data_IF_866340263479
#
_entry.id   IF_866340263479
#
_cell.length_a   1.000
_cell.length_b   1.000
_cell.length_c   1.000
_cell.angle_alpha   90.00
_cell.angle_beta   90.00
_cell.angle_gamma   90.00
#
_symmetry.space_group_name_H-M   'P 1'
#
loop_
_entity.id
_entity.type
_entity.pdbx_description
1 polymer ?
#
# COMPACT_ATOMS: atom_id res chain seq x y z
N UNK A 1 -18.77 34.57 26.88
CA UNK A 1 -18.34 34.28 25.81
C UNK A 1 -18.20 32.73 24.10
N UNK A 2 -19.54 32.42 23.86
CA UNK A 2 -19.48 31.08 23.54
C UNK A 2 -18.83 31.10 22.59
N UNK A 3 -18.32 29.73 22.49
CA UNK A 3 -17.48 28.88 20.97
C UNK A 3 -19.13 28.88 20.26
N UNK A 4 -19.22 29.45 19.44
CA UNK A 4 -20.34 28.69 18.01
C UNK A 4 -19.38 27.94 17.33
N UNK A 5 -20.29 26.39 17.31
CA UNK A 5 -20.11 25.47 16.75
C UNK A 5 -20.24 25.57 15.40
N UNK A 6 -19.16 25.55 14.37
CA UNK A 6 -19.18 25.63 12.94
C UNK A 6 -19.67 24.40 12.32
N UNK A 7 -21.08 24.23 12.54
CA UNK A 7 -22.26 22.88 11.85
C UNK A 7 -21.78 22.91 10.51
N UNK A 8 -20.66 21.89 10.02
CA UNK A 8 -20.70 21.51 8.47
C UNK A 8 -21.87 20.99 7.66
N UNK A 9 -22.34 22.23 7.07
CA UNK A 9 -23.73 22.23 6.56
C UNK A 9 -23.59 20.97 5.23
N UNK A 10 -23.88 19.64 5.20
CA UNK A 10 -23.87 19.02 3.72
C UNK A 10 -24.87 19.57 3.16
N UNK A 11 -24.91 20.63 1.87
CA UNK A 11 -25.54 20.83 1.27
C UNK A 11 -25.97 19.43 0.52
N UNK A 12 -26.74 18.70 0.28
CA UNK A 12 -27.32 17.93 -0.38
C UNK A 12 -27.85 18.71 -1.48
N UNK A 13 -28.09 19.38 -1.77
CA UNK A 13 -28.78 19.86 -3.21
C UNK A 13 -28.78 19.45 -4.69
N UNK A 14 -29.72 18.64 -4.67
CA UNK A 14 -29.79 17.84 -6.01
C UNK A 14 -30.68 19.17 -6.88
N UNK A 15 -29.78 20.19 -7.80
CA UNK A 15 -30.30 20.90 -8.76
C UNK A 15 -29.89 20.02 -10.12
N UNK A 16 -31.49 19.50 -10.78
CA UNK A 16 -31.51 19.08 -11.78
C UNK A 16 -31.12 20.19 -12.80
N UNK A 17 -30.01 20.09 -13.07
CA UNK A 17 -29.71 21.13 -14.47
C UNK A 17 -29.63 19.47 -15.72
N UNK A 18 -30.60 19.74 -16.43
CA UNK A 18 -29.72 19.02 -17.70
C UNK A 18 -28.81 19.37 -18.28
N UNK A 19 -27.16 18.08 -18.02
CA UNK A 19 -26.04 18.01 -18.18
C UNK A 19 -25.22 18.20 -17.50
N UNK A 20 -25.51 18.31 -15.94
CA UNK A 20 -24.42 18.68 -14.62
C UNK A 20 -23.65 16.73 -14.72
N UNK A 21 -22.43 17.54 -14.65
CA UNK A 21 -21.73 16.48 -14.22
C UNK A 21 -22.00 15.81 -12.71
N UNK A 22 -21.76 14.45 -13.12
CA UNK A 22 -22.68 13.65 -11.84
C UNK A 22 -21.04 12.30 -11.12
N UNK A 23 -20.90 12.91 -10.01
CA UNK A 23 -20.05 11.22 -9.55
C UNK A 23 -20.43 10.87 -8.81
N UNK A 24 -20.08 9.07 -8.87
CA UNK A 24 -20.72 8.25 -7.85
C UNK A 24 -20.36 8.99 -6.45
N UNK A 25 -21.31 8.39 -5.28
CA UNK A 25 -21.05 8.72 -4.10
C UNK A 25 -19.84 8.36 -3.31
N UNK A 26 -19.61 7.23 -3.57
CA UNK A 26 -18.35 6.37 -2.83
C UNK A 26 -17.37 5.42 -4.17
N UNK A 27 -16.41 5.57 -4.29
CA UNK A 27 -15.87 4.25 -5.08
C UNK A 27 -14.91 3.86 -4.43
N UNK A 28 -14.44 2.82 -4.32
CA UNK A 28 -13.35 1.65 -3.70
C UNK A 28 -12.49 1.11 -4.91
N UNK A 29 -11.27 1.62 -4.47
CA UNK A 29 -10.25 1.69 -5.75
C UNK A 29 -8.88 0.71 -4.89
N UNK A 30 -8.97 -0.59 -5.32
CA UNK A 30 -7.32 -1.70 -5.24
C UNK A 30 -6.11 -0.91 -6.25
N UNK A 31 -4.95 -0.53 -5.26
CA UNK A 31 -3.57 -0.64 -5.47
C UNK A 31 -3.50 -1.88 -6.34
N UNK A 32 -2.55 -1.10 -7.54
CA UNK A 32 -2.02 -2.32 -8.80
C UNK A 32 -0.72 -2.87 -7.82
N UNK A 33 -0.22 -3.64 -8.33
CA UNK A 33 1.15 -5.00 -7.84
C UNK A 33 2.36 -4.19 -7.96
N UNK A 34 1.86 -3.06 -7.88
CA UNK A 34 3.23 -1.47 -7.89
C UNK A 34 3.19 -1.18 -6.89
N UNK A 35 2.15 -1.07 -6.24
CA UNK A 35 1.54 -0.52 -4.73
C UNK A 35 1.07 0.95 -5.04
N UNK A 36 0.50 1.12 -6.19
CA UNK A 36 0.00 1.96 -6.92
C UNK A 36 -1.08 2.46 -7.41
N UNK A 37 -2.09 3.53 -7.40
CA UNK A 37 -3.38 3.70 -8.33
C UNK A 37 -3.09 5.30 -8.89
N UNK A 38 -4.00 5.16 -10.31
CA UNK A 38 -4.33 6.43 -10.41
C UNK A 38 -5.71 5.95 -11.27
N UNK A 39 -6.51 6.91 -10.27
CA UNK A 39 -7.76 7.73 -11.00
C UNK A 39 -8.06 8.76 -12.18
N UNK A 40 -8.98 8.05 -13.31
CA UNK A 40 -9.14 8.80 -14.07
C UNK A 40 -10.28 9.95 -13.68
N UNK A 41 -11.12 10.65 -15.01
CA UNK A 41 -12.20 11.49 -14.03
C UNK A 41 -13.67 10.51 -14.74
N UNK A 42 -13.17 9.79 -15.88
CA UNK A 42 -14.37 8.58 -16.43
C UNK A 42 -14.64 7.50 -15.63
N UNK A 43 -13.37 7.03 -14.48
CA UNK A 43 -13.67 5.73 -13.84
C UNK A 43 -14.91 6.15 -12.52
N UNK A 44 -14.97 7.26 -12.09
CA UNK A 44 -15.76 8.38 -11.16
C UNK A 44 -17.12 8.61 -11.04
N UNK A 45 -16.87 8.61 -12.53
CA UNK A 45 -18.77 9.16 -12.84
C UNK A 45 -19.91 8.34 -12.85
N UNK A 46 -20.91 9.22 -12.31
CA UNK A 46 -22.10 7.99 -12.26
C UNK A 46 -22.95 7.61 -13.29
N UNK A 47 -22.72 8.43 -14.67
CA UNK A 47 -23.00 7.98 -15.34
C UNK A 47 -22.10 7.94 -16.49
N UNK A 48 -21.99 6.73 -17.35
CA UNK A 48 -21.20 6.49 -18.64
C UNK A 48 -21.30 8.07 -19.58
N UNK A 49 -20.31 9.39 -19.70
CA UNK A 49 -20.42 10.46 -20.29
C UNK A 49 -19.20 10.22 -21.42
N UNK A 50 -19.96 10.02 -22.53
CA UNK A 50 -18.85 10.34 -23.64
C UNK A 50 -18.05 11.53 -23.53
N UNK A 51 -16.81 11.38 -23.87
CA UNK A 51 -16.00 12.47 -23.66
C UNK A 51 -16.73 13.85 -24.59
N UNK A 52 -16.81 15.00 -24.11
CA UNK A 52 -18.19 15.83 -25.08
C UNK A 52 -16.70 16.72 -25.89
N UNK A 53 -16.78 16.85 -26.91
CA UNK A 53 -15.80 17.52 -27.52
C UNK A 53 -15.74 19.35 -26.96
N UNK A 54 -14.71 19.37 -26.67
CA UNK A 54 -14.21 20.93 -25.96
C UNK A 54 -14.13 21.52 -24.49
N UNK A 55 -14.88 20.01 -24.25
CA UNK A 55 -14.56 19.42 -22.55
C UNK A 55 -13.24 19.02 -22.52
N UNK A 56 -13.14 19.80 -21.01
CA UNK A 56 -11.58 19.03 -20.04
C UNK A 56 -12.08 18.61 -18.66
N UNK A 57 -11.85 17.08 -18.57
CA UNK A 57 -11.98 16.75 -17.31
C UNK A 57 -10.48 16.40 -16.56
N UNK A 58 -10.83 16.75 -15.23
CA UNK A 58 -9.98 16.89 -14.16
C UNK A 58 -10.16 16.40 -13.02
N UNK A 59 -9.02 15.80 -12.43
CA UNK A 59 -9.35 14.85 -11.18
C UNK A 59 -8.16 15.32 -10.11
N UNK A 60 -8.89 15.46 -8.63
CA UNK A 60 -8.32 15.66 -7.53
C UNK A 60 -8.49 15.62 -6.54
N UNK A 61 -7.53 14.63 -5.64
CA UNK A 61 -6.20 14.00 -6.11
C UNK A 61 -6.77 13.10 -6.78
N UNK A 62 -5.47 12.69 -7.92
CA UNK A 62 -5.40 11.16 -8.80
C UNK A 62 -5.07 10.01 -8.44
N UNK A 63 -3.86 10.42 -7.63
CA UNK A 63 -2.80 9.12 -7.06
C UNK A 63 -3.04 8.95 -5.78
N UNK A 64 -2.60 7.82 -5.33
CA UNK A 64 -2.52 7.10 -4.32
C UNK A 64 -1.65 5.85 -4.43
N UNK A 65 -0.82 5.49 -3.03
CA UNK A 65 0.04 4.27 -3.11
C UNK A 65 -0.45 3.93 -1.62
N UNK A 66 0.54 2.72 -1.42
CA UNK A 66 0.39 1.78 -0.05
C UNK A 66 0.21 3.26 1.27
N UNK A 67 0.51 4.34 1.26
CA UNK A 67 0.42 4.85 2.81
C UNK A 67 -1.09 5.40 2.58
N UNK A 68 -2.14 5.15 1.66
CA UNK A 68 -2.89 5.67 1.39
C UNK A 68 -3.85 4.75 1.44
N UNK A 69 -3.57 3.21 1.51
CA UNK A 69 -4.51 2.04 2.08
C UNK A 69 -5.38 2.34 3.50
N UNK A 70 -6.51 1.39 3.50
CA UNK A 70 -7.61 1.83 4.86
C UNK A 70 -8.14 3.62 5.58
N UNK A 71 -7.60 4.59 4.16
CA UNK A 71 -7.96 5.83 4.25
C UNK A 71 -9.45 6.16 3.55
N UNK A 72 -9.92 6.88 3.70
CA UNK A 72 -10.70 7.72 2.49
C UNK A 72 -11.06 8.87 2.04
N UNK A 73 -10.50 9.69 1.20
CA UNK A 73 -10.12 10.69 0.56
C UNK A 73 -11.16 11.36 -0.29
N UNK A 74 -11.50 12.94 -0.03
CA UNK A 74 -12.77 13.76 -0.79
C UNK A 74 -11.66 14.29 -2.26
N UNK A 75 -12.68 13.54 -3.18
CA UNK A 75 -12.15 13.75 -4.31
C UNK A 75 -12.89 14.81 -5.43
N UNK A 76 -12.49 15.61 -5.55
CA UNK A 76 -13.32 16.53 -6.86
C UNK A 76 -12.96 16.22 -8.28
N UNK A 77 -14.19 16.13 -9.12
CA UNK A 77 -13.78 16.16 -10.67
C UNK A 77 -14.59 17.48 -10.98
N UNK A 78 -13.51 17.56 -12.05
CA UNK A 78 -14.05 19.56 -12.70
C UNK A 78 -13.57 19.07 -14.40
N UNK A 79 -15.07 19.64 -14.53
CA UNK A 79 -15.79 19.62 -16.10
C UNK A 79 -15.11 21.13 -16.54
N UNK A 80 -14.27 21.50 -17.31
CA UNK A 80 -14.23 22.79 -17.61
C UNK A 80 -13.93 23.02 -19.32
N UNK A 81 -15.05 24.07 -19.97
CA UNK A 81 -15.04 24.57 -21.21
C UNK A 81 -15.09 26.06 -21.17
N UNK A 82 -13.79 26.40 -21.16
CA UNK A 82 -13.53 28.16 -21.34
C UNK A 82 -14.06 28.56 -19.69
N UNK A 83 -14.80 29.69 -19.96
CA UNK A 83 -14.93 30.03 -18.71
C UNK A 83 -16.42 28.84 -17.90
N UNK A 84 -16.78 28.31 -18.39
CA UNK A 84 -17.70 27.39 -17.44
C UNK A 84 -16.94 26.40 -17.05
N UNK A 85 -17.53 26.08 -16.16
CA UNK A 85 -17.34 24.93 -14.61
C UNK A 85 -18.24 24.45 -14.76
N UNK A 86 -18.08 22.64 -14.20
CA UNK A 86 -18.92 21.83 -13.45
C UNK A 86 -18.18 21.48 -12.62
N UNK A 87 -18.72 20.90 -11.52
CA UNK A 87 -17.75 19.67 -10.87
C UNK A 87 -18.50 19.38 -9.97
N UNK A 88 -18.00 17.67 -9.40
CA UNK A 88 -19.17 17.01 -8.43
C UNK A 88 -17.69 16.60 -7.64
N UNK A 89 -18.17 16.08 -6.32
CA UNK A 89 -17.64 15.51 -5.36
C UNK A 89 -17.81 13.76 -5.38
N UNK A 90 -17.19 13.42 -4.42
CA UNK A 90 -16.66 11.59 -4.15
C UNK A 90 -15.73 11.81 -2.82
N UNK A 91 -16.07 10.37 -2.57
CA UNK A 91 -15.18 9.58 -1.35
C UNK A 91 -14.59 8.64 -2.45
N UNK A 92 -13.26 8.37 -2.11
CA UNK A 92 -12.60 7.30 -2.53
C UNK A 92 -11.96 6.50 -0.98
N UNK A 93 -12.23 5.15 -1.24
CA UNK A 93 -11.39 4.38 -0.67
C UNK A 93 -10.64 3.45 -1.18
N UNK A 94 -9.78 3.79 -0.64
CA UNK A 94 -7.99 2.95 -1.22
C UNK A 94 -7.91 1.43 -0.30
N UNK A 95 -8.10 0.28 -0.91
CA UNK A 95 -8.20 -1.15 -0.48
C UNK A 95 -6.87 -1.80 -0.99
N UNK A 96 -6.20 -2.46 -0.17
CA UNK A 96 -5.33 -3.59 -0.68
C UNK A 96 -5.89 -4.77 -0.93
N UNK A 97 -5.70 -5.37 -2.13
CA UNK A 97 -6.52 -6.68 -2.47
C UNK A 97 -5.76 -7.44 -3.30
N UNK A 98 -4.52 -6.93 -3.18
CA UNK A 98 -3.51 -8.15 -3.73
C UNK A 98 -3.13 -9.18 -3.10
N UNK A 99 -3.09 -10.43 -3.72
CA UNK A 99 -2.56 -11.71 -3.02
C UNK A 99 -1.22 -11.55 -2.52
N UNK A 100 -0.88 -11.67 -0.89
CA UNK A 100 0.35 -11.79 -0.48
C UNK A 100 1.19 -12.16 -1.51
N UNK A 101 3.10 -11.82 -1.63
CA UNK A 101 3.35 -10.62 -0.83
C UNK A 101 2.36 -9.12 -1.55
N UNK A 102 1.64 -8.65 -0.54
CA UNK A 102 0.73 -7.35 -0.96
C UNK A 102 1.91 -6.18 -0.88
N UNK A 103 1.50 -5.42 -1.69
CA UNK A 103 2.63 -4.13 -2.18
C UNK A 103 2.70 -3.46 -0.89
N UNK A 104 1.51 -3.03 -0.06
CA UNK A 104 1.24 -2.56 0.84
C UNK A 104 2.13 -3.38 2.32
N UNK A 105 2.14 -4.32 2.44
CA UNK A 105 2.43 -5.06 3.75
C UNK A 105 4.15 -5.35 3.54
N UNK A 106 4.95 -4.91 4.37
CA UNK A 106 5.88 -5.40 4.83
C UNK A 106 6.00 -6.86 4.81
N UNK A 107 7.10 -8.18 4.94
CA UNK A 107 7.26 -8.97 5.18
C UNK A 107 7.02 -9.34 6.71
N UNK A 108 5.79 -10.20 7.25
CA UNK A 108 6.42 -10.65 9.34
C UNK A 108 7.07 -11.75 8.98
N UNK A 109 8.35 -11.42 9.83
CA UNK A 109 9.29 -12.40 9.87
C UNK A 109 9.49 -12.35 12.13
N UNK A 110 9.66 -13.70 11.44
CA UNK A 110 9.81 -14.93 12.98
C UNK A 110 10.92 -15.92 12.67
N UNK A 111 11.67 -15.47 14.11
CA UNK A 111 13.44 -16.50 14.06
C UNK A 111 13.15 -17.18 15.10
N UNK A 112 13.74 -18.10 15.45
CA UNK A 112 14.12 -18.42 17.29
C UNK A 112 15.00 -17.69 17.56
N UNK A 113 14.70 -16.91 19.21
CA UNK A 113 14.93 -16.00 19.84
C UNK A 113 16.73 -16.49 20.04
N UNK A 114 16.96 -17.87 20.06
CA UNK A 114 18.65 -17.90 20.37
C UNK A 114 18.84 -19.68 19.40
N UNK A 115 19.63 -19.94 19.00
CA UNK A 115 19.94 -20.85 18.47
C UNK A 115 21.57 -21.34 18.42
N UNK A 116 21.71 -22.65 18.83
CA UNK A 116 22.99 -23.18 19.02
C UNK A 116 23.19 -24.05 17.98
N UNK A 117 24.61 -23.85 16.73
CA UNK A 117 24.96 -23.64 15.80
C UNK A 117 26.45 -24.67 15.95
N UNK A 118 26.89 -25.68 15.80
CA UNK A 118 28.22 -26.54 15.79
C UNK A 118 28.73 -26.20 14.64
N UNK A 119 30.06 -26.23 14.55
CA UNK A 119 31.02 -26.28 13.59
C UNK A 119 31.30 -27.80 12.56
N UNK A 120 30.75 -27.66 11.31
CA UNK A 120 30.73 -28.63 10.67
C UNK A 120 32.87 -29.52 10.91
N UNK A 121 33.20 -30.27 10.53
CA UNK A 121 34.32 -31.56 10.32
C UNK A 121 35.37 -30.16 9.97
N UNK A 122 35.41 -29.36 8.94
CA UNK A 122 35.60 -28.19 8.57
C UNK A 122 36.66 -26.93 8.84
N UNK A 123 35.67 -26.78 10.01
CA UNK A 123 35.45 -25.64 10.93
C UNK A 123 34.94 -24.37 10.84
N UNK A 124 33.50 -24.87 9.75
CA UNK A 124 32.65 -24.01 9.11
C UNK A 124 31.52 -24.20 9.59
N UNK A 125 30.60 -22.94 10.02
CA UNK A 125 29.55 -23.55 10.07
C UNK A 125 28.51 -22.32 8.90
N UNK A 126 27.33 -23.08 7.96
CA UNK A 126 26.36 -22.29 7.19
C UNK A 126 24.91 -22.15 7.85
N UNK A 127 24.68 -21.03 8.32
CA UNK A 127 23.03 -20.82 8.46
C UNK A 127 22.01 -20.86 7.11
N UNK A 128 21.36 -21.44 7.13
CA UNK A 128 19.95 -20.88 6.13
C UNK A 128 18.99 -20.38 6.62
N UNK A 129 17.96 -19.74 6.18
CA UNK A 129 16.85 -19.34 6.13
C UNK A 129 15.64 -19.97 7.49
N UNK A 130 15.81 -21.19 6.84
CA UNK A 130 15.36 -22.74 7.40
C UNK A 130 15.45 -22.75 8.79
N UNK A 131 16.75 -22.73 8.97
CA UNK A 131 16.90 -23.21 10.45
C UNK A 131 17.07 -21.83 11.50
N UNK A 132 16.33 -20.79 11.43
CA UNK A 132 16.50 -19.47 11.86
C UNK A 132 14.90 -19.54 12.22
N UNK A 133 13.79 -19.78 11.39
CA UNK A 133 12.28 -19.99 11.01
C UNK A 133 11.78 -20.99 12.15
N UNK A 134 10.91 -20.82 13.20
CA UNK A 134 10.34 -21.90 13.88
C UNK A 134 9.31 -22.29 12.62
N UNK A 135 8.40 -21.72 11.70
CA UNK A 135 8.04 -21.61 10.71
C UNK A 135 8.80 -21.98 9.52
N UNK A 136 7.61 -22.83 8.51
CA UNK A 136 8.26 -22.71 6.58
C UNK A 136 7.77 -21.42 6.69
N UNK A 137 8.92 -20.91 5.64
CA UNK A 137 9.49 -19.69 5.21
C UNK A 137 8.25 -19.71 3.93
N UNK A 138 7.71 -18.23 4.03
CA UNK A 138 6.77 -18.05 3.34
C UNK A 138 7.43 -17.97 1.41
N UNK A 139 6.86 -18.55 0.77
CA UNK A 139 7.54 -18.44 -0.74
C UNK A 139 7.69 -17.44 -1.91
N UNK A 140 6.15 -16.20 -0.86
CA UNK A 140 6.15 -14.78 -1.36
C UNK A 140 7.65 -13.73 -1.40
N UNK A 141 8.82 -14.06 -0.57
CA UNK A 141 9.49 -13.44 -0.07
C UNK A 141 10.89 -13.83 0.15
N UNK A 142 12.02 -13.17 -0.84
CA UNK A 142 13.13 -14.06 -0.64
C UNK A 142 13.82 -13.88 0.48
N UNK A 143 14.32 -15.17 1.19
CA UNK A 143 14.78 -14.94 2.29
C UNK A 143 16.67 -14.93 2.61
N UNK A 144 16.71 -14.46 4.02
CA UNK A 144 18.25 -14.32 3.93
C UNK A 144 18.60 -14.49 4.87
N UNK A 145 19.79 -14.57 5.26
CA UNK A 145 20.74 -14.54 6.64
C UNK A 145 21.58 -13.93 6.90
N UNK A 146 22.25 -12.50 7.73
CA UNK A 146 23.16 -12.36 8.14
C UNK A 146 24.01 -11.98 9.26
N UNK A 147 25.06 -12.25 9.98
CA UNK A 147 25.90 -13.08 9.05
C UNK A 147 25.46 -14.35 8.79
N UNK A 148 25.49 -15.10 7.58
CA UNK A 148 25.48 -16.28 7.54
C UNK A 148 26.45 -17.76 7.76
N UNK A 149 27.71 -16.91 7.65
CA UNK A 149 28.83 -18.50 7.50
C UNK A 149 29.52 -17.72 9.12
N UNK A 150 29.69 -18.85 9.42
CA UNK A 150 30.56 -18.64 10.57
C UNK A 150 32.12 -19.75 10.72
N UNK A 151 33.00 -19.54 11.67
CA UNK A 151 34.38 -20.15 11.60
C UNK A 151 35.02 -20.43 13.26
N UNK A 152 36.29 -21.08 13.13
CA UNK A 152 36.77 -21.19 14.41
C UNK A 152 37.25 -19.56 15.09
N UNK A 153 37.23 -18.41 14.64
CA UNK A 153 36.74 -17.05 14.90
C UNK A 153 35.80 -16.63 15.28
N UNK A 154 34.97 -17.07 15.14
CA UNK A 154 33.59 -16.65 15.79
C UNK A 154 32.86 -17.60 15.93
N UNK A 155 33.63 -18.59 17.35
CA UNK A 155 33.33 -19.01 18.61
C UNK A 155 32.83 -17.86 19.67
N UNK A 156 31.53 -18.17 19.81
CA UNK A 156 30.95 -17.35 20.99
C UNK A 156 28.92 -17.12 20.50
N UNK A 157 28.56 -15.97 21.33
CA UNK A 157 27.25 -16.00 21.23
C UNK A 157 27.33 -14.50 19.89
N UNK A 158 26.32 -14.77 18.64
CA UNK A 158 26.70 -13.64 17.90
C UNK A 158 25.46 -13.19 17.11
N UNK A 159 24.71 -11.94 16.99
CA UNK A 159 23.93 -11.53 16.61
C UNK A 159 23.58 -11.64 15.03
N UNK A 160 22.53 -12.50 14.46
CA UNK A 160 22.18 -13.11 13.36
C UNK A 160 20.86 -12.41 12.93
N UNK A 161 20.56 -12.24 11.83
CA UNK A 161 19.66 -11.36 11.12
C UNK A 161 18.85 -12.66 10.15
N UNK A 162 17.35 -12.52 10.38
CA UNK A 162 16.91 -13.37 9.55
C UNK A 162 16.08 -12.60 8.46
N UNK A 163 16.30 -12.32 7.52
CA UNK A 163 15.83 -11.21 6.46
C UNK A 163 14.69 -11.91 5.42
N UNK A 164 13.95 -11.23 5.10
CA UNK A 164 12.59 -11.10 4.01
C UNK A 164 12.97 -10.06 2.68
N UNK A 165 12.54 -10.06 1.79
CA UNK A 165 12.54 -9.02 0.89
C UNK A 165 11.17 -9.47 0.48
N UNK A 166 10.50 -8.63 0.08
CA UNK A 166 9.07 -8.97 -1.19
C UNK A 166 9.60 -8.57 -2.51
N UNK A 167 8.68 -9.31 -3.33
CA UNK A 167 9.11 -8.43 -5.27
C UNK A 167 8.84 -7.02 -5.22
N UNK A 168 8.30 -6.32 -4.61
CA UNK A 168 8.41 -4.53 -4.82
C UNK A 168 9.73 -4.07 -3.56
N UNK A 169 10.46 -4.63 -3.04
CA UNK A 169 11.51 -4.57 -3.04
C UNK A 169 11.46 -4.06 -0.76
N UNK A 170 10.06 -3.99 -0.40
CA UNK A 170 9.91 -3.89 1.35
C UNK A 170 10.49 -4.82 1.62
N UNK A 171 10.91 -4.71 3.09
CA UNK A 171 12.59 -5.36 4.11
C UNK A 171 11.79 -5.47 5.12
N UNK A 172 11.86 -6.52 5.97
CA UNK A 172 11.60 -6.64 7.15
C UNK A 172 12.97 -7.94 7.82
N UNK A 173 13.36 -7.95 9.21
CA UNK A 173 13.94 -9.15 9.99
C UNK A 173 13.43 -9.12 11.18
N UNK A 174 14.25 -10.28 11.40
CA UNK A 174 14.20 -10.27 13.14
C UNK A 174 15.54 -10.71 13.85
N UNK A 175 15.64 -10.83 14.82
CA UNK A 175 17.08 -10.80 15.06
C UNK A 175 17.32 -12.21 16.12
N UNK A 176 18.08 -12.95 15.88
CA UNK A 176 18.39 -14.15 16.96
C UNK A 176 20.03 -14.13 17.46
N UNK A 177 20.29 -14.87 18.46
CA UNK A 177 21.73 -15.17 18.73
C UNK A 177 22.00 -16.25 19.38
#
# INVERSE_FOLDING_TARGET
>A
MKCFLLTLVLITGSITMNGQLACRSIVNVSLRTDGTVTIRPFDVLAIPTAPRPGYRYDISPSSFNCADVDHSFSVIVRETRGPISNSCFLTVNIEDKNLPPSPCQSPSVYCFSELNVALNSDGTATLTPEMMSPEPLNPAFDWSVSPSIFDCTDIGTHEVRLIATSSNGATNFALAR
#
